data_IF_379757080975
#
_entry.id   IF_379757080975
#
_cell.length_a   1.000
_cell.length_b   1.000
_cell.length_c   1.000
_cell.angle_alpha   90.00
_cell.angle_beta   90.00
_cell.angle_gamma   90.00
#
_symmetry.space_group_name_H-M   'P 1'
#
loop_
_entity.id
_entity.type
_entity.pdbx_description
1 polymer ?
#
# COMPACT_ATOMS: atom_id res chain seq x y z
N UNK A 1 38.26 54.36 -41.91
CA UNK A 1 37.53 52.98 -42.05
C UNK A 1 36.40 53.06 -41.35
N UNK A 2 35.42 53.05 -42.29
CA UNK A 2 33.69 53.35 -42.11
C UNK A 2 32.93 52.40 -41.89
N UNK A 3 32.48 51.72 -41.19
CA UNK A 3 31.83 50.36 -40.44
C UNK A 3 30.52 51.19 -39.97
N UNK A 4 29.92 50.25 -41.28
CA UNK A 4 28.36 50.67 -41.43
C UNK A 4 27.50 50.32 -39.92
N UNK A 5 26.59 50.87 -38.83
CA UNK A 5 25.51 50.07 -38.06
C UNK A 5 24.64 50.22 -38.58
N UNK A 6 23.54 48.81 -38.70
CA UNK A 6 22.42 48.59 -39.57
C UNK A 6 21.77 48.43 -38.12
N UNK A 7 19.79 48.97 -38.12
CA UNK A 7 19.24 48.80 -37.25
C UNK A 7 18.54 48.01 -36.84
N UNK A 8 18.28 47.47 -35.19
CA UNK A 8 17.95 46.37 -34.53
C UNK A 8 16.28 46.61 -34.97
N UNK A 9 15.35 46.73 -35.69
CA UNK A 9 14.33 46.82 -35.32
C UNK A 9 13.77 46.12 -36.29
N UNK A 10 13.17 44.93 -36.56
CA UNK A 10 12.27 43.41 -37.04
C UNK A 10 12.25 41.85 -37.14
N UNK A 11 11.72 42.11 -35.83
CA UNK A 11 11.52 40.51 -35.94
C UNK A 11 10.07 40.39 -35.31
N UNK A 12 9.23 39.83 -36.56
CA UNK A 12 7.74 39.81 -36.68
C UNK A 12 6.63 38.90 -35.80
N UNK A 13 5.56 39.75 -35.86
CA UNK A 13 5.05 39.52 -35.02
C UNK A 13 3.82 38.23 -35.30
N UNK A 14 4.88 37.13 -35.77
CA UNK A 14 3.92 35.75 -36.06
C UNK A 14 3.90 34.89 -35.14
N UNK A 15 4.29 35.33 -33.60
CA UNK A 15 4.26 34.21 -32.71
C UNK A 15 2.70 34.32 -31.80
N UNK A 16 1.80 34.94 -32.21
CA UNK A 16 0.63 34.82 -31.12
C UNK A 16 -0.56 34.13 -31.74
N UNK A 17 -0.99 33.61 -32.62
CA UNK A 17 -2.07 32.90 -33.06
C UNK A 17 -1.16 31.63 -33.00
N UNK A 18 -0.88 30.45 -32.33
CA UNK A 18 -0.79 29.36 -32.16
C UNK A 18 -0.88 28.77 -31.08
N UNK A 19 -0.96 29.88 -29.64
CA UNK A 19 -1.50 28.89 -28.39
C UNK A 19 -2.67 28.87 -28.14
N UNK A 20 -3.91 29.41 -28.91
CA UNK A 20 -5.49 29.25 -28.92
C UNK A 20 -6.19 27.83 -29.15
N UNK A 21 -5.39 26.96 -29.89
CA UNK A 21 -5.90 25.29 -30.33
C UNK A 21 -6.08 24.66 -29.07
N UNK A 22 -4.74 24.84 -27.68
CA UNK A 22 -4.55 23.83 -27.41
C UNK A 22 -5.05 23.70 -26.20
N UNK A 23 -5.87 24.80 -26.02
CA UNK A 23 -6.73 24.69 -24.47
C UNK A 23 -8.26 24.26 -24.35
N UNK A 24 -8.84 24.13 -25.75
CA UNK A 24 -9.98 23.47 -25.34
C UNK A 24 -10.34 21.80 -25.44
N UNK A 25 -9.59 21.42 -25.95
CA UNK A 25 -9.71 19.53 -26.40
C UNK A 25 -9.65 19.14 -24.80
N UNK A 26 -8.47 19.60 -24.05
CA UNK A 26 -7.75 19.10 -23.01
C UNK A 26 -9.47 18.87 -21.72
N UNK A 27 -10.24 19.93 -21.88
CA UNK A 27 -11.29 20.12 -20.85
C UNK A 27 -12.33 19.00 -21.10
N UNK A 28 -12.58 19.27 -22.68
CA UNK A 28 -13.67 17.91 -23.02
C UNK A 28 -13.31 16.46 -22.83
N UNK A 29 -12.01 15.99 -23.13
CA UNK A 29 -11.55 14.81 -23.05
C UNK A 29 -12.09 14.26 -21.76
N UNK A 30 -11.50 15.25 -20.12
CA UNK A 30 -11.69 14.79 -19.21
C UNK A 30 -13.13 14.59 -18.76
N UNK A 31 -13.53 15.86 -18.99
CA UNK A 31 -14.89 16.25 -18.51
C UNK A 31 -16.28 14.75 -19.25
N UNK A 32 -15.82 14.13 -20.34
CA UNK A 32 -16.41 12.93 -21.23
C UNK A 32 -15.93 11.69 -19.92
N UNK A 33 -14.65 11.28 -19.71
CA UNK A 33 -14.09 10.29 -18.89
C UNK A 33 -14.96 10.51 -17.47
N UNK A 34 -15.01 11.67 -16.87
CA UNK A 34 -15.40 12.08 -15.79
C UNK A 34 -17.37 11.77 -15.96
N UNK A 35 -17.85 11.88 -17.30
CA UNK A 35 -19.15 11.81 -17.38
C UNK A 35 -19.59 10.40 -17.55
N UNK A 36 -18.27 9.32 -18.25
CA UNK A 36 -18.86 8.30 -17.81
C UNK A 36 -18.47 7.57 -16.85
N UNK A 37 -17.87 7.92 -16.15
CA UNK A 37 -17.40 7.27 -14.90
C UNK A 37 -18.99 7.75 -13.47
N UNK A 38 -19.46 8.62 -13.79
CA UNK A 38 -20.59 9.04 -12.98
C UNK A 38 -21.94 8.74 -13.62
N UNK A 39 -22.20 8.12 -14.93
CA UNK A 39 -23.37 7.44 -15.14
C UNK A 39 -22.88 5.85 -15.36
N UNK A 40 -21.71 5.28 -14.46
CA UNK A 40 -21.74 3.97 -14.60
C UNK A 40 -21.19 3.14 -15.49
N UNK A 41 -20.89 3.67 -16.33
CA UNK A 41 -20.33 3.48 -18.26
C UNK A 41 -18.57 3.28 -17.60
N UNK A 42 -18.46 2.33 -16.58
CA UNK A 42 -17.22 2.19 -16.15
C UNK A 42 -15.82 1.68 -17.14
N UNK A 43 -16.14 0.64 -18.06
CA UNK A 43 -15.55 0.60 -18.88
C UNK A 43 -14.77 1.65 -20.39
N UNK A 44 -16.26 2.68 -20.65
CA UNK A 44 -15.74 3.01 -21.81
C UNK A 44 -15.35 4.39 -20.67
N UNK A 45 -15.13 4.28 -19.56
CA UNK A 45 -14.51 5.80 -18.82
C UNK A 45 -12.97 5.50 -18.24
N UNK A 46 -12.80 4.39 -18.16
CA UNK A 46 -11.22 3.27 -17.84
C UNK A 46 -10.32 4.03 -19.34
N UNK A 47 -11.11 3.73 -20.53
CA UNK A 47 -10.84 3.94 -22.03
C UNK A 47 -10.85 5.28 -22.09
N UNK A 48 -11.51 6.03 -22.06
CA UNK A 48 -11.51 7.94 -21.89
C UNK A 48 -10.20 8.45 -20.89
N UNK A 49 -10.24 8.13 -19.82
CA UNK A 49 -8.98 8.79 -18.73
C UNK A 49 -7.64 7.60 -19.45
N UNK A 50 -7.65 6.98 -19.51
CA UNK A 50 -6.26 6.36 -20.62
C UNK A 50 -5.68 7.63 -21.71
N UNK A 51 -6.65 8.04 -22.60
CA UNK A 51 -6.38 8.37 -24.05
C UNK A 51 -6.49 10.00 -23.26
N UNK A 52 -6.90 10.44 -22.35
CA UNK A 52 -6.74 11.74 -21.54
C UNK A 52 -4.90 11.73 -21.00
N UNK A 53 -5.00 10.81 -20.30
CA UNK A 53 -3.62 11.17 -20.41
C UNK A 53 -2.59 10.59 -21.24
N UNK A 54 -2.83 9.64 -21.88
CA UNK A 54 -1.87 9.76 -23.04
C UNK A 54 -1.90 10.91 -23.74
N UNK A 55 -2.74 11.48 -24.35
CA UNK A 55 -3.08 12.81 -25.31
C UNK A 55 -2.10 14.16 -24.05
N UNK A 56 -2.40 14.38 -23.27
CA UNK A 56 -2.73 15.82 -21.85
C UNK A 56 -1.76 15.01 -21.00
N UNK A 57 -0.29 14.15 -21.20
CA UNK A 57 0.80 14.03 -19.89
C UNK A 57 1.07 15.21 -18.47
N UNK A 58 0.69 16.42 -19.36
CA UNK A 58 1.36 17.91 -18.73
C UNK A 58 0.06 18.69 -18.00
N UNK A 59 -1.03 17.75 -18.13
CA UNK A 59 -2.46 18.61 -17.79
C UNK A 59 -2.71 18.92 -16.45
N UNK A 60 -2.89 19.97 -15.73
CA UNK A 60 -3.33 19.93 -14.11
C UNK A 60 -3.92 18.51 -13.73
N UNK A 61 -4.37 18.12 -14.51
CA UNK A 61 -5.87 17.27 -13.61
C UNK A 61 -5.29 15.99 -14.09
N UNK A 62 -3.95 15.45 -14.21
CA UNK A 62 -3.51 14.16 -14.39
C UNK A 62 -3.23 12.94 -13.56
N UNK A 63 -2.86 13.88 -12.01
CA UNK A 63 -3.39 13.68 -10.54
C UNK A 63 -4.84 12.97 -10.80
N UNK A 64 -5.85 13.62 -10.75
CA UNK A 64 -7.29 13.22 -10.44
C UNK A 64 -7.61 12.11 -11.51
N UNK A 65 -7.29 12.10 -12.85
CA UNK A 65 -7.17 11.46 -13.78
C UNK A 65 -6.48 9.87 -13.11
N UNK A 66 -5.35 9.96 -13.31
CA UNK A 66 -4.51 8.84 -12.67
C UNK A 66 -5.41 8.33 -11.23
N UNK A 67 -5.32 9.17 -10.40
CA UNK A 67 -6.59 8.35 -9.36
C UNK A 67 -7.52 7.46 -9.46
N UNK A 68 -8.41 8.27 -10.42
CA UNK A 68 -9.50 7.74 -11.12
C UNK A 68 -9.47 6.42 -11.53
N UNK A 69 -8.59 6.87 -12.50
CA UNK A 69 -8.35 5.35 -13.54
C UNK A 69 -7.32 4.37 -12.43
N UNK A 70 -6.57 4.80 -11.85
CA UNK A 70 -6.33 3.52 -10.46
C UNK A 70 -7.21 2.65 -9.75
N UNK A 71 -8.18 3.84 -9.28
CA UNK A 71 -9.20 2.56 -8.73
C UNK A 71 -9.95 2.56 -9.69
N UNK A 72 -10.33 2.37 -10.90
CA UNK A 72 -11.63 1.70 -11.59
C UNK A 72 -11.01 0.68 -11.97
N UNK A 73 -9.36 0.42 -12.20
CA UNK A 73 -8.61 -0.77 -12.05
C UNK A 73 -8.39 -1.63 -10.80
N UNK A 74 -8.60 -0.67 -9.79
CA UNK A 74 -8.51 -1.64 -8.85
C UNK A 74 -10.22 -2.42 -8.16
N UNK A 75 -11.18 -1.55 -8.38
CA UNK A 75 -12.34 -1.86 -7.78
C UNK A 75 -12.77 -2.63 -9.00
N UNK A 76 -13.15 -2.56 -10.23
CA UNK A 76 -14.03 -2.93 -11.43
C UNK A 76 -13.16 -3.74 -12.26
N UNK A 77 -12.25 -3.80 -12.48
CA UNK A 77 -11.34 -4.76 -13.27
C UNK A 77 -10.46 -5.82 -12.14
N UNK A 78 -10.35 -5.85 -10.71
CA UNK A 78 -9.55 -6.51 -9.60
C UNK A 78 -8.11 -6.12 -10.68
N UNK A 79 -8.03 -5.30 -11.23
CA UNK A 79 -6.30 -5.69 -11.44
C UNK A 79 -5.51 -4.34 -11.06
N UNK A 80 -4.68 -5.11 -10.13
CA UNK A 80 -4.35 -4.35 -8.92
C UNK A 80 -2.64 -3.99 -9.46
N UNK A 81 -2.03 -4.59 -10.44
CA UNK A 81 -0.51 -4.28 -10.87
C UNK A 81 -1.20 -3.04 -11.60
N UNK A 82 -1.83 -3.10 -12.58
CA UNK A 82 -2.35 -1.79 -13.20
C UNK A 82 -2.61 -0.88 -12.67
N UNK A 83 -3.59 -0.67 -11.14
CA UNK A 83 -3.80 0.32 -10.37
C UNK A 83 -2.53 0.73 -9.56
N UNK A 84 -1.70 0.27 -9.39
CA UNK A 84 -0.86 0.84 -8.87
C UNK A 84 0.16 1.91 -9.41
N UNK A 85 0.15 1.40 -10.79
CA UNK A 85 1.03 2.36 -11.59
C UNK A 85 0.42 4.12 -11.56
N UNK A 86 -0.74 3.50 -11.39
CA UNK A 86 -1.94 4.92 -11.36
C UNK A 86 -2.30 5.83 -10.11
N UNK A 87 -2.26 4.77 -9.34
CA UNK A 87 -2.47 5.28 -7.99
C UNK A 87 -0.54 6.14 -7.76
N UNK A 88 0.14 5.37 -7.73
CA UNK A 88 1.80 6.11 -7.73
C UNK A 88 2.12 7.13 -8.49
N UNK A 89 1.37 7.44 -9.39
CA UNK A 89 1.63 8.69 -10.35
C UNK A 89 1.03 10.06 -10.02
N UNK A 90 -0.33 9.56 -9.06
CA UNK A 90 -1.28 10.75 -8.33
C UNK A 90 -0.59 10.79 -7.11
N UNK A 91 -0.17 9.80 -6.21
CA UNK A 91 0.67 10.29 -5.11
C UNK A 91 1.52 11.08 -5.16
N UNK A 92 2.50 10.98 -6.21
CA UNK A 92 3.58 11.39 -6.49
C UNK A 92 3.49 13.35 -6.72
N UNK A 93 1.89 13.71 -7.26
CA UNK A 93 1.63 14.92 -7.90
C UNK A 93 1.43 15.75 -7.07
N UNK A 94 1.44 15.84 -5.61
CA UNK A 94 1.32 16.15 -4.27
C UNK A 94 -0.37 16.76 -4.71
N UNK A 95 -1.06 17.39 -3.64
CA UNK A 95 -2.66 18.06 -3.70
C UNK A 95 -3.25 17.12 -3.63
N UNK A 96 -4.85 17.32 -3.61
CA UNK A 96 -5.50 16.49 -2.74
C UNK A 96 -5.83 15.04 -3.43
N UNK A 97 -5.65 14.51 -4.87
CA UNK A 97 -5.38 13.46 -5.15
C UNK A 97 -4.24 12.38 -4.06
N UNK A 98 -3.26 12.96 -3.43
CA UNK A 98 -2.15 12.27 -2.99
C UNK A 98 -2.22 11.98 -2.12
N UNK A 99 -3.16 12.04 -1.08
CA UNK A 99 -3.34 11.04 0.23
C UNK A 99 -4.32 9.69 -0.14
N UNK A 100 -4.83 9.75 -1.41
CA UNK A 100 -6.25 9.03 -1.00
C UNK A 100 -5.59 7.64 -2.15
N UNK A 101 -4.62 8.25 -3.11
CA UNK A 101 -3.81 7.41 -3.92
C UNK A 101 -2.90 6.98 -2.83
N UNK A 102 -1.94 7.32 -2.57
CA UNK A 102 -1.39 6.78 -1.19
C UNK A 102 -2.23 5.52 -0.67
N UNK A 103 -3.55 5.81 -0.08
CA UNK A 103 -4.46 4.55 0.24
C UNK A 103 -4.50 3.07 -0.18
N UNK A 104 -4.88 3.98 -1.99
CA UNK A 104 -5.05 2.95 -3.31
C UNK A 104 -3.90 2.08 -2.99
N UNK A 105 -2.55 2.75 -2.82
CA UNK A 105 -1.16 1.73 -2.88
C UNK A 105 -1.43 0.76 -2.07
N UNK A 106 -1.85 0.76 -0.86
CA UNK A 106 -1.47 0.02 0.31
C UNK A 106 -3.09 -1.03 0.85
N UNK A 107 -3.90 -0.86 -0.60
CA UNK A 107 -4.74 -1.80 -0.71
C UNK A 107 -5.01 -2.52 -1.96
N UNK A 108 -4.10 -2.25 -2.56
CA UNK A 108 -4.28 -3.08 -3.97
C UNK A 108 -2.48 -3.39 -4.66
N UNK A 109 -1.73 -4.55 -3.64
CA UNK A 109 -2.66 -5.66 -2.98
C UNK A 109 -2.35 -5.05 -1.66
N UNK A 110 -3.91 -5.78 -1.01
CA UNK A 110 -3.59 -5.45 0.32
C UNK A 110 -3.32 -6.49 1.44
N UNK A 111 -1.91 -6.10 1.76
CA UNK A 111 -1.35 -7.03 2.56
C UNK A 111 -1.76 -7.11 4.09
N UNK A 112 -2.49 -6.01 4.55
CA UNK A 112 -2.75 -6.31 5.89
C UNK A 112 -4.56 -5.75 5.58
N UNK A 113 -5.50 -6.43 5.06
CA UNK A 113 -7.01 -6.27 5.60
C UNK A 113 -7.37 -6.50 6.87
N UNK A 114 -8.01 -5.21 6.78
CA UNK A 114 -8.44 -4.58 8.00
C UNK A 114 -10.29 -4.46 8.21
N UNK A 115 -10.86 -4.79 7.24
CA UNK A 115 -12.62 -5.16 7.12
C UNK A 115 -13.10 -5.29 8.20
N UNK A 116 -14.04 -4.91 8.75
CA UNK A 116 -14.79 -5.20 9.73
C UNK A 116 -15.07 -6.95 9.88
N UNK A 117 -15.63 -7.29 11.19
CA UNK A 117 -15.20 -9.17 11.23
C UNK A 117 -13.99 -9.89 11.00
N UNK A 118 -13.45 -9.60 9.93
CA UNK A 118 -12.07 -10.18 9.80
C UNK A 118 -11.19 -10.73 11.50
N UNK A 119 -10.81 -12.19 11.09
CA UNK A 119 -10.40 -12.79 12.09
C UNK A 119 -9.14 -13.72 11.38
N UNK A 120 -8.30 -13.88 12.73
CA UNK A 120 -6.80 -14.60 12.23
C UNK A 120 -6.57 -15.48 13.40
N UNK A 121 -6.69 -17.05 13.63
CA UNK A 121 -5.77 -17.91 14.39
C UNK A 121 -4.55 -18.37 13.95
N UNK A 122 -3.45 -17.67 14.91
CA UNK A 122 -2.31 -17.91 14.77
C UNK A 122 -1.63 -19.22 15.68
N UNK A 123 -0.93 -20.11 15.21
CA UNK A 123 -0.57 -20.93 16.14
C UNK A 123 0.94 -21.20 15.88
N UNK A 124 1.89 -21.48 17.30
CA UNK A 124 3.55 -22.46 17.11
C UNK A 124 3.17 -23.31 16.42
N UNK A 125 4.50 -23.17 15.47
CA UNK A 125 4.50 -23.85 14.37
C UNK A 125 4.73 -25.30 14.86
N UNK A 126 5.60 -25.80 15.77
CA UNK A 126 5.96 -26.77 15.92
C UNK A 126 4.89 -27.78 16.57
N UNK A 127 4.45 -27.24 17.65
CA UNK A 127 3.18 -28.09 18.54
C UNK A 127 1.67 -28.25 17.30
N UNK A 128 1.76 -26.88 16.58
CA UNK A 128 0.55 -26.63 15.58
C UNK A 128 -1.10 -25.83 16.97
N UNK A 129 -0.13 -25.49 17.72
CA UNK A 129 -1.13 -24.34 18.88
C UNK A 129 -1.59 -25.17 19.97
N UNK A 130 -1.00 -26.57 20.24
CA UNK A 130 -1.10 -27.12 21.83
C UNK A 130 -0.41 -26.33 22.60
N UNK A 131 0.66 -25.79 22.14
CA UNK A 131 1.63 -25.18 23.30
C UNK A 131 0.85 -23.41 23.03
N UNK A 132 0.87 -22.97 22.35
CA UNK A 132 0.35 -21.41 21.79
C UNK A 132 -0.43 -21.13 20.64
N UNK A 133 -1.39 -20.26 21.33
CA UNK A 133 -2.23 -19.92 20.19
C UNK A 133 -2.62 -18.84 20.00
N UNK A 134 -2.69 -17.64 19.19
CA UNK A 134 -2.82 -16.23 19.16
C UNK A 134 -4.57 -16.68 18.27
N UNK A 135 -5.41 -15.74 19.38
CA UNK A 135 -6.55 -15.31 18.42
C UNK A 135 -7.50 -14.09 18.45
N UNK A 136 -7.10 -13.15 17.02
CA UNK A 136 -7.94 -12.12 17.50
C UNK A 136 -8.26 -11.70 15.88
N UNK A 137 -9.21 -10.20 15.96
CA UNK A 137 -10.23 -10.40 15.60
C UNK A 137 -9.85 -8.30 15.41
N UNK A 138 -10.84 -7.95 14.09
CA UNK A 138 -10.89 -6.57 13.76
C UNK A 138 -12.37 -6.15 14.62
N UNK A 139 -11.94 -5.25 15.38
CA UNK A 139 -13.40 -4.74 16.40
C UNK A 139 -13.77 -3.80 16.26
N UNK A 140 -13.06 -2.97 15.38
CA UNK A 140 -13.27 -1.41 14.88
C UNK A 140 -12.74 -0.85 13.72
N UNK A 141 -13.59 -0.30 12.30
CA UNK A 141 -12.72 -0.32 11.42
C UNK A 141 -13.10 1.13 10.84
N UNK A 142 -11.85 1.67 10.39
CA UNK A 142 -12.23 2.71 9.40
C UNK A 142 -12.07 2.87 7.83
N UNK A 143 -12.49 1.27 7.75
CA UNK A 143 -12.33 1.23 6.34
C UNK A 143 -10.98 0.78 5.79
N UNK A 144 -10.74 1.29 4.43
CA UNK A 144 -9.46 1.67 3.88
C UNK A 144 -8.42 2.21 5.01
N UNK A 145 -8.78 3.26 5.85
CA UNK A 145 -7.68 4.42 6.45
C UNK A 145 -7.27 2.73 7.47
N UNK A 146 -7.67 2.25 8.56
CA UNK A 146 -6.97 1.86 10.10
C UNK A 146 -7.98 0.61 10.00
N UNK A 147 -7.67 0.32 11.83
CA UNK A 147 -8.80 -0.73 12.28
C UNK A 147 -8.11 -1.04 13.79
N UNK A 148 -8.93 -1.10 14.82
CA UNK A 148 -8.92 -1.84 16.00
C UNK A 148 -8.50 -3.30 15.89
N UNK A 149 -7.62 -3.88 16.34
CA UNK A 149 -7.88 -5.31 16.33
C UNK A 149 -7.16 -5.70 17.98
N UNK A 150 -8.51 -6.27 18.08
CA UNK A 150 -7.87 -7.27 19.64
C UNK A 150 -8.05 -9.04 19.74
N UNK A 151 -7.77 -9.25 20.97
CA UNK A 151 -8.03 -11.24 20.65
C UNK A 151 -7.16 -11.40 22.15
N UNK A 152 -6.98 -12.68 21.93
CA UNK A 152 -5.94 -13.05 23.51
C UNK A 152 -4.90 -14.26 22.70
N UNK A 153 -3.71 -14.46 23.65
CA UNK A 153 -3.37 -15.56 23.69
C UNK A 153 -3.72 -17.04 24.90
N UNK A 154 -3.18 -17.73 23.75
CA UNK A 154 -4.08 -19.26 24.61
C UNK A 154 -2.97 -20.39 24.90
N UNK A 155 -2.82 -21.23 26.14
CA UNK A 155 -1.78 -21.87 26.42
C UNK A 155 -2.60 -23.20 26.61
N UNK A 156 -2.71 -24.11 25.62
CA UNK A 156 -3.83 -25.15 25.62
C UNK A 156 -5.43 -24.73 25.30
N UNK A 157 -6.18 -24.79 26.34
CA UNK A 157 -7.55 -24.12 26.84
C UNK A 157 -7.24 -22.79 27.37
N UNK A 158 -6.74 -22.36 27.97
CA UNK A 158 -6.58 -21.22 29.11
C UNK A 158 -5.43 -20.13 28.60
N UNK A 159 -6.31 -18.89 28.83
CA UNK A 159 -6.37 -17.37 28.12
C UNK A 159 -5.22 -17.18 29.32
N UNK A 160 -4.32 -16.41 28.81
CA UNK A 160 -2.98 -16.27 29.95
C UNK A 160 -2.30 -14.52 29.36
N UNK A 161 -2.91 -14.16 28.23
CA UNK A 161 -2.70 -12.75 27.68
C UNK A 161 -3.88 -11.70 27.08
N UNK A 162 -3.88 -10.76 27.25
CA UNK A 162 -4.86 -9.89 25.99
C UNK A 162 -4.09 -9.67 24.91
N UNK A 163 -4.42 -9.10 23.94
CA UNK A 163 -3.60 -8.81 23.27
C UNK A 163 -4.64 -7.83 22.23
N UNK A 164 -3.81 -6.32 22.05
CA UNK A 164 -4.91 -5.02 21.43
C UNK A 164 -3.67 -4.32 21.09
N UNK A 165 -4.22 -3.81 19.25
CA UNK A 165 -3.60 -3.36 18.70
C UNK A 165 -4.57 -2.34 17.66
N UNK A 166 -3.59 -1.19 17.12
CA UNK A 166 -4.52 -0.27 16.79
C UNK A 166 -3.36 0.04 15.11
N UNK A 167 -4.27 -0.39 14.30
CA UNK A 167 -3.55 0.15 12.65
C UNK A 167 -4.15 0.86 11.75
N UNK A 168 -3.23 1.74 10.70
CA UNK A 168 -3.61 2.46 10.38
C UNK A 168 -2.88 2.65 9.28
N UNK A 169 -3.63 3.22 7.97
CA UNK A 169 -2.42 3.36 6.54
C UNK A 169 -2.87 5.00 6.20
N UNK A 170 -1.28 5.85 6.25
CA UNK A 170 -1.07 6.90 6.16
C UNK A 170 0.17 7.45 5.86
N UNK A 171 0.42 8.18 4.81
CA UNK A 171 1.38 8.89 4.10
C UNK A 171 1.89 7.50 3.15
N UNK A 172 3.07 6.46 3.37
CA UNK A 172 3.43 5.54 2.70
C UNK A 172 3.83 3.98 3.00
N UNK A 173 2.92 4.37 4.66
CA UNK A 173 3.36 3.05 5.21
C UNK A 173 1.55 2.58 6.31
N UNK A 174 1.91 1.33 6.53
CA UNK A 174 1.17 0.53 7.43
C UNK A 174 1.78 1.05 8.76
N UNK A 175 1.02 1.69 9.87
CA UNK A 175 1.22 1.83 11.15
C UNK A 175 0.50 0.77 11.89
N UNK A 176 1.57 0.10 12.91
CA UNK A 176 1.00 -0.46 13.92
C UNK A 176 1.16 0.43 15.59
N UNK A 177 -0.22 0.33 16.46
CA UNK A 177 0.30 0.83 18.03
C UNK A 177 -0.42 -0.53 18.77
N UNK A 178 0.51 0.01 19.69
CA UNK A 178 0.35 -1.04 20.99
C UNK A 178 -0.86 -0.47 21.72
N UNK A 179 -2.10 -0.34 21.85
CA UNK A 179 -3.27 0.35 22.66
C UNK A 179 -3.19 1.30 22.42
N UNK A 180 -2.95 2.08 23.64
CA UNK A 180 -3.13 3.30 23.63
C UNK A 180 -1.39 4.22 23.50
N UNK A 181 -0.51 3.27 23.46
CA UNK A 181 0.38 4.05 23.42
C UNK A 181 0.92 4.99 21.87
N UNK A 182 2.01 6.25 22.82
CA UNK A 182 2.24 7.37 21.45
C UNK A 182 3.06 7.14 20.33
N UNK A 183 3.39 5.82 20.68
CA UNK A 183 4.34 5.30 20.03
C UNK A 183 3.93 4.26 18.74
N UNK A 184 3.91 4.62 17.62
CA UNK A 184 3.65 3.97 16.12
C UNK A 184 4.82 3.09 15.37
N UNK A 185 4.70 2.00 14.93
CA UNK A 185 5.74 1.54 13.58
C UNK A 185 5.83 1.35 12.81
N UNK A 186 6.10 1.82 11.70
CA UNK A 186 5.62 1.45 10.25
C UNK A 186 6.14 -0.08 9.97
N UNK A 187 5.06 -1.19 9.85
CA UNK A 187 5.44 -2.70 9.83
C UNK A 187 5.48 -2.80 8.34
N UNK A 188 5.15 -2.23 7.12
CA UNK A 188 5.28 -2.08 6.07
C UNK A 188 5.16 -0.76 5.19
N UNK A 189 5.66 -0.49 4.78
CA UNK A 189 6.38 0.62 3.76
C UNK A 189 6.05 0.87 2.08
N UNK A 190 5.80 1.36 1.42
CA UNK A 190 6.06 1.32 -0.12
C UNK A 190 7.31 2.00 -0.02
N UNK A 191 7.51 1.57 -1.24
CA UNK A 191 7.02 0.16 -2.24
C UNK A 191 7.18 -0.84 -2.03
N UNK A 192 6.42 -2.06 -1.78
CA UNK A 192 6.20 -3.55 -1.63
C UNK A 192 7.57 -4.37 -1.80
N UNK A 193 8.28 -4.03 -2.29
CA UNK A 193 9.69 -4.68 -2.91
C UNK A 193 11.08 -5.25 -2.08
N UNK A 194 11.71 -6.24 -2.08
CA UNK A 194 12.56 -6.43 -1.89
C UNK A 194 13.66 -5.27 -1.72
N UNK A 195 14.42 -5.48 -0.62
CA UNK A 195 15.61 -3.70 -0.88
C UNK A 195 15.68 -3.06 0.05
N UNK A 196 13.58 -2.38 0.21
CA UNK A 196 13.40 -1.61 0.63
C UNK A 196 14.01 -1.64 2.08
N UNK A 197 14.23 -0.56 2.81
CA UNK A 197 14.39 -0.47 4.53
C UNK A 197 13.62 1.02 4.65
N UNK A 198 13.60 0.78 6.23
CA UNK A 198 13.57 1.91 6.83
C UNK A 198 14.38 1.17 8.71
N UNK A 199 13.90 2.42 9.27
CA UNK A 199 14.56 2.32 10.48
C UNK A 199 13.70 3.45 11.31
N UNK A 200 13.30 2.55 12.73
CA UNK A 200 12.19 3.58 13.87
C UNK A 200 13.41 3.82 15.34
N UNK A 201 13.09 4.22 15.93
CA UNK A 201 13.13 4.08 17.40
C UNK A 201 12.09 3.67 18.45
N UNK A 202 12.07 2.54 19.27
CA UNK A 202 10.86 2.30 20.01
C UNK A 202 11.67 2.83 21.15
N UNK A 203 11.16 3.52 21.91
CA UNK A 203 12.18 4.23 23.16
C UNK A 203 13.58 4.68 23.11
N UNK A 204 14.31 3.69 23.90
CA UNK A 204 15.81 3.60 23.65
C UNK A 204 16.69 2.78 22.19
N UNK A 205 15.30 2.03 21.86
CA UNK A 205 16.05 1.02 21.20
C UNK A 205 15.77 1.13 19.60
N UNK A 206 16.88 0.99 18.54
CA UNK A 206 16.71 1.50 17.30
C UNK A 206 16.15 0.17 16.33
N UNK A 207 15.53 0.19 16.03
CA UNK A 207 15.15 -1.11 15.11
C UNK A 207 14.83 -0.58 13.05
N UNK A 208 15.32 -1.58 12.50
CA UNK A 208 15.84 -1.88 11.62
C UNK A 208 14.53 -2.79 10.99
N UNK A 209 13.72 -1.83 9.84
CA UNK A 209 13.43 -3.08 9.16
C UNK A 209 13.54 -3.40 7.51
N UNK A 210 13.50 -4.08 6.74
CA UNK A 210 13.72 -4.53 5.49
C UNK A 210 12.96 -5.62 4.83
N UNK A 211 12.29 -5.19 3.54
CA UNK A 211 11.62 -6.20 2.88
C UNK A 211 12.77 -7.35 2.35
N UNK A 212 13.06 -7.94 2.76
CA UNK A 212 14.02 -9.32 2.56
C UNK A 212 13.50 -9.54 1.07
N UNK A 213 12.55 -9.95 1.03
CA UNK A 213 12.07 -10.71 -0.14
C UNK A 213 10.58 -10.47 -0.73
N UNK A 214 10.16 -10.31 -1.65
CA UNK A 214 8.91 -10.12 -2.38
C UNK A 214 8.77 -11.05 -3.19
N UNK A 215 7.14 -11.81 -3.86
CA UNK A 215 6.69 -12.95 -4.97
C UNK A 215 6.79 -14.22 -4.48
N UNK A 216 6.63 -14.34 -2.76
CA UNK A 216 7.38 -15.82 -2.30
C UNK A 216 5.74 -16.79 -1.91
N UNK A 217 6.13 -17.64 -2.39
CA UNK A 217 4.77 -18.38 -1.87
C UNK A 217 5.40 -18.97 -0.39
N UNK A 218 4.35 -18.74 0.90
CA UNK A 218 4.31 -19.21 1.83
C UNK A 218 2.73 -20.18 2.48
N UNK A 219 3.77 -21.42 2.44
CA UNK A 219 3.02 -22.70 3.09
C UNK A 219 2.73 -22.63 4.45
N UNK A 220 1.55 -22.35 4.98
CA UNK A 220 1.06 -22.60 6.48
C UNK A 220 0.27 -23.79 6.57
N UNK A 221 -0.54 -23.75 7.85
CA UNK A 221 -1.51 -24.48 8.09
C UNK A 221 -3.05 -24.14 7.23
N UNK A 222 -3.22 -22.99 7.33
CA UNK A 222 -4.62 -22.56 6.78
C UNK A 222 -4.40 -22.45 4.91
N UNK A 223 -2.87 -22.65 4.28
CA UNK A 223 -2.98 -23.24 3.17
C UNK A 223 -1.73 -22.63 2.54
N UNK A 224 -1.91 -22.61 1.25
CA UNK A 224 -0.67 -21.85 0.05
C UNK A 224 -1.12 -20.39 -0.07
N UNK A 225 -0.18 -19.80 0.17
CA UNK A 225 -0.46 -18.10 0.17
C UNK A 225 0.58 -17.96 -1.33
N UNK A 226 0.57 -17.21 -2.20
CA UNK A 226 1.30 -16.68 -3.26
C UNK A 226 1.78 -15.42 -2.97
N UNK A 227 2.39 -14.99 -3.73
CA UNK A 227 3.14 -12.95 -3.61
C UNK A 227 3.44 -12.67 -2.14
N UNK A 228 3.82 -12.73 -1.51
CA UNK A 228 4.00 -13.23 -0.07
C UNK A 228 5.47 -12.02 0.34
N UNK A 229 5.34 -11.19 0.90
CA UNK A 229 6.27 -10.55 1.17
C UNK A 229 7.03 -10.70 2.66
N UNK A 230 8.67 -11.24 2.58
CA UNK A 230 9.12 -11.69 3.85
C UNK A 230 9.84 -10.07 4.09
N UNK A 231 9.12 -9.94 5.57
CA UNK A 231 9.57 -8.24 5.98
C UNK A 231 10.38 -8.96 7.43
N UNK A 232 12.24 -8.47 7.41
CA UNK A 232 12.95 -8.55 8.38
C UNK A 232 12.66 -6.98 9.43
N UNK A 233 12.69 -7.40 11.18
CA UNK A 233 12.62 -6.64 11.70
C UNK A 233 13.92 -7.02 12.51
N UNK A 234 14.95 -6.56 12.70
CA UNK A 234 16.37 -6.25 13.45
C UNK A 234 16.82 -5.03 14.14
N UNK A 235 16.21 -5.45 15.80
CA UNK A 235 16.81 -4.53 16.79
C UNK A 235 18.36 -4.69 17.11
N UNK A 236 18.83 -3.49 16.97
CA UNK A 236 20.47 -3.15 16.97
C UNK A 236 20.85 -3.58 18.68
N UNK A 237 22.35 -3.92 18.04
CA UNK A 237 22.68 -4.56 19.67
C UNK A 237 21.91 -6.38 20.09
N UNK A 238 21.43 -6.66 18.24
CA UNK A 238 20.99 -8.41 19.35
C UNK A 238 21.21 -8.78 18.24
N UNK A 239 21.84 -10.20 17.82
CA UNK A 239 21.78 -11.08 17.24
C UNK A 239 20.89 -11.82 16.50
N UNK A 240 19.47 -11.52 17.07
CA UNK A 240 18.81 -12.05 16.64
C UNK A 240 17.76 -11.25 15.44
N UNK A 241 16.92 -11.94 14.52
CA UNK A 241 15.76 -11.21 14.32
C UNK A 241 14.48 -11.91 13.94
N UNK A 242 13.62 -11.12 13.62
CA UNK A 242 12.01 -11.61 13.23
C UNK A 242 11.84 -10.99 12.08
N UNK A 243 11.48 -12.41 11.36
CA UNK A 243 10.96 -12.13 10.09
C UNK A 243 9.22 -12.79 9.95
N UNK A 244 8.41 -11.32 9.43
CA UNK A 244 7.32 -11.56 9.36
C UNK A 244 6.69 -11.46 7.77
N UNK A 245 6.26 -12.25 7.92
CA UNK A 245 5.84 -13.24 6.65
C UNK A 245 4.24 -12.19 5.92
N UNK A 246 3.76 -11.53 4.89
CA UNK A 246 2.62 -10.81 4.86
C UNK A 246 1.83 -11.23 3.09
N UNK A 247 1.25 -11.47 3.41
CA UNK A 247 0.45 -12.04 1.78
C UNK A 247 -1.03 -11.48 1.42
N UNK A 248 -1.12 -10.80 0.44
CA UNK A 248 -2.47 -10.44 -0.78
C UNK A 248 -3.33 -10.72 -0.12
N UNK A 249 -4.25 -10.31 0.50
CA UNK A 249 -5.88 -10.92 1.03
C UNK A 249 -6.05 -11.43 2.26
N UNK A 250 -4.99 -11.42 2.95
CA UNK A 250 -4.70 -12.17 4.39
C UNK A 250 -3.86 -11.53 5.41
N UNK A 251 -3.36 -11.16 4.91
CA UNK A 251 -2.24 -10.13 6.25
C UNK A 251 -1.21 -11.49 6.56
N UNK A 252 -1.05 -10.87 7.56
CA UNK A 252 0.10 -12.14 8.25
C UNK A 252 0.17 -13.31 8.06
N UNK A 253 1.22 -13.80 8.14
CA UNK A 253 0.72 -15.90 8.05
C UNK A 253 1.73 -16.49 8.33
N UNK A 254 2.57 -15.82 8.61
CA UNK A 254 3.85 -16.64 9.54
C UNK A 254 5.15 -15.70 10.10
N UNK A 255 5.97 -16.28 11.17
CA UNK A 255 6.69 -15.55 11.87
C UNK A 255 7.72 -16.27 12.04
N UNK A 256 9.22 -15.79 12.06
CA UNK A 256 10.33 -17.20 12.03
C UNK A 256 11.32 -16.32 12.76
N UNK A 257 12.21 -16.43 13.56
CA UNK A 257 13.22 -15.76 13.85
C UNK A 257 14.33 -16.68 13.13
N UNK A 258 15.15 -15.70 13.10
CA UNK A 258 16.91 -15.85 12.49
C UNK A 258 17.98 -15.09 13.55
N UNK A 259 18.70 -15.93 13.29
CA UNK A 259 19.94 -15.85 13.56
C UNK A 259 21.43 -16.07 12.27
N UNK A 260 22.36 -15.66 12.77
CA UNK A 260 23.64 -16.19 11.79
C UNK A 260 23.54 -17.04 11.40
N UNK A 261 23.11 -17.55 9.68
CA UNK A 261 23.81 -19.11 9.27
C UNK A 261 22.22 -19.92 9.81
N UNK A 262 20.94 -19.66 10.69
CA UNK A 262 19.70 -20.40 10.79
C UNK A 262 18.41 -19.56 11.10
N UNK A 263 17.50 -20.31 10.55
CA UNK A 263 16.26 -19.45 10.48
C UNK A 263 14.88 -20.54 10.95
N UNK A 264 14.59 -20.09 12.08
CA UNK A 264 13.50 -21.50 13.04
C UNK A 264 12.31 -20.49 12.70
N UNK A 265 10.83 -21.39 12.24
CA UNK A 265 9.66 -20.81 12.34
C UNK A 265 9.20 -20.76 13.85
N UNK A 266 8.39 -19.78 13.91
CA UNK A 266 7.99 -19.71 15.65
C UNK A 266 6.48 -19.90 15.21
N UNK A 267 5.59 -18.84 14.84
CA UNK A 267 3.76 -18.96 14.33
C UNK A 267 3.58 -18.91 12.48
N UNK A 268 2.38 -19.62 12.83
CA UNK A 268 2.30 -19.61 11.45
C UNK A 268 0.73 -19.39 11.49
N UNK A 269 -0.44 -19.02 10.35
CA UNK A 269 -1.97 -19.59 10.52
C UNK A 269 -2.65 -20.38 10.14
N UNK A 270 -3.60 -20.45 11.05
CA UNK A 270 -4.15 -21.85 11.46
C UNK A 270 -5.28 -21.61 10.90
N UNK A 271 -5.81 -20.65 10.72
CA UNK A 271 -7.14 -20.23 9.98
C UNK A 271 -7.58 -18.81 9.89
N UNK A 272 -8.54 -18.43 9.12
CA UNK A 272 -8.44 -16.79 8.85
C UNK A 272 -10.13 -16.52 8.18
N UNK A 273 -10.34 -15.63 8.25
CA UNK A 273 -11.66 -15.10 7.53
C UNK A 273 -11.72 -13.81 7.33
N UNK A 274 -11.61 -13.43 6.66
CA UNK A 274 -11.44 -12.09 5.99
C UNK A 274 -12.81 -11.45 5.13
N UNK A 275 -13.24 -10.65 5.41
CA UNK A 275 -15.22 -10.12 4.94
C UNK A 275 -14.29 -9.78 3.74
N UNK A 276 -14.99 -9.34 2.69
CA UNK A 276 -14.87 -8.80 1.31
C UNK A 276 -15.18 -7.18 1.66
N UNK A 277 -14.00 -6.60 1.37
CA UNK A 277 -14.01 -4.61 1.53
C UNK A 277 -14.92 -4.50 0.61
#
# INVERSE_FOLDING_TARGET
MLEWGLPAWRRPLRALLALAWLGCGANLDFKQARHLEDAGDKMRAVAAFERFLERRPADPRVPEASFRLGRLHAEVLGRCPEAVRYFEAAARAEGPWAEPSRLGLMTCPDFFPLQPRSRWTYVDTESGGKNMRLEIAVKASSGAAGAEVSGAFFAGAKRFMDYRRRYSRSEWSVWESEGDAPDRAPILRFPFRAGRSWEIRRGKQKVRYDIAADGLTVRTKAGSFPDCLKVKAHTEGYASWVYEYFCPGVGRVKTTVGVPGSENPNTELAAFSVSPG
#
